data_IF_289129238703
#
_entry.id   IF_289129238703
#
_cell.length_a   1.000
_cell.length_b   1.000
_cell.length_c   1.000
_cell.angle_alpha   90.00
_cell.angle_beta   90.00
_cell.angle_gamma   90.00
#
_symmetry.space_group_name_H-M   'P 1'
#
loop_
_entity.id
_entity.type
_entity.pdbx_description
1 polymer ?
#
# COMPACT_ATOMS: atom_id res chain seq x y z
N UNK A 1 -8.30 -31.40 16.94
CA UNK A 1 -8.61 -30.09 16.74
C UNK A 1 -8.11 -29.56 16.29
N UNK A 2 -7.53 -28.74 15.20
CA UNK A 2 -6.23 -27.59 15.36
C UNK A 2 -6.80 -26.22 15.63
N UNK A 3 -6.23 -25.57 16.09
CA UNK A 3 -6.06 -24.23 16.75
C UNK A 3 -6.50 -23.08 15.72
N UNK A 4 -6.08 -23.30 14.85
CA UNK A 4 -6.03 -22.42 13.55
C UNK A 4 -7.60 -22.35 12.84
N UNK A 5 -7.61 -20.70 13.15
CA UNK A 5 -9.39 -20.62 12.38
C UNK A 5 -9.25 -21.13 10.45
N UNK A 6 -10.45 -21.04 10.53
CA UNK A 6 -10.59 -21.40 9.08
C UNK A 6 -10.22 -19.99 8.11
N UNK A 7 -10.17 -18.80 8.37
CA UNK A 7 -9.28 -17.91 7.61
C UNK A 7 -8.02 -18.17 7.59
N UNK A 8 -7.36 -18.58 8.59
CA UNK A 8 -5.77 -18.46 8.96
C UNK A 8 -5.74 -19.96 7.66
N UNK A 9 -6.28 -20.87 7.58
CA UNK A 9 -5.87 -21.87 6.83
C UNK A 9 -6.27 -21.66 5.24
N UNK A 10 -6.80 -20.56 4.93
CA UNK A 10 -6.88 -19.44 3.37
C UNK A 10 -5.70 -19.18 3.10
N UNK A 11 -4.88 -19.21 3.92
CA UNK A 11 -3.40 -18.42 3.46
C UNK A 11 -2.20 -18.87 3.64
N UNK A 12 -1.05 -19.04 2.47
CA UNK A 12 0.39 -20.07 2.86
C UNK A 12 1.07 -18.92 3.36
N UNK A 13 1.84 -19.13 4.42
CA UNK A 13 3.44 -18.59 4.88
C UNK A 13 4.04 -18.17 3.75
N UNK A 14 4.23 -16.57 4.17
CA UNK A 14 5.16 -15.95 3.38
C UNK A 14 6.35 -16.11 2.46
N UNK A 15 6.19 -16.43 0.95
CA UNK A 15 7.34 -16.99 -0.03
C UNK A 15 8.60 -15.75 0.80
N UNK A 16 8.43 -14.53 0.29
CA UNK A 16 9.11 -13.87 0.77
C UNK A 16 10.10 -13.64 2.34
N UNK A 17 9.34 -14.22 3.11
CA UNK A 17 10.05 -14.49 4.29
C UNK A 17 10.87 -15.81 4.76
N UNK A 18 10.39 -16.62 3.84
CA UNK A 18 11.02 -17.56 3.81
C UNK A 18 12.38 -18.04 3.19
N UNK A 19 12.09 -17.25 1.62
CA UNK A 19 13.55 -17.04 0.92
C UNK A 19 14.63 -16.31 1.98
N UNK A 20 14.20 -14.96 2.69
CA UNK A 20 14.95 -14.13 3.30
C UNK A 20 15.58 -14.78 4.36
N UNK A 21 15.08 -16.06 5.15
CA UNK A 21 15.54 -16.74 5.66
C UNK A 21 16.35 -17.65 5.31
N UNK A 22 16.16 -18.19 3.97
CA UNK A 22 17.58 -18.93 3.52
C UNK A 22 18.54 -18.28 3.34
N UNK A 23 18.25 -17.30 2.69
CA UNK A 23 19.64 -16.40 2.58
C UNK A 23 20.40 -15.88 3.39
N UNK A 24 19.67 -15.62 4.54
CA UNK A 24 20.76 -15.46 6.15
C UNK A 24 20.53 -16.46 6.70
N UNK A 25 20.24 -17.99 6.35
CA UNK A 25 20.79 -19.17 6.64
C UNK A 25 22.17 -19.50 5.93
N UNK A 26 22.23 -19.12 4.44
CA UNK A 26 22.95 -19.19 3.96
C UNK A 26 24.51 -18.26 3.90
N UNK A 27 24.26 -17.30 3.99
CA UNK A 27 24.90 -16.29 4.34
C UNK A 27 26.11 -17.07 6.02
N UNK A 28 25.16 -17.41 6.86
CA UNK A 28 25.51 -17.29 8.16
C UNK A 28 26.56 -18.71 8.31
N UNK A 29 26.09 -19.54 7.19
CA UNK A 29 26.97 -20.87 6.67
C UNK A 29 28.05 -20.76 5.41
N UNK A 30 28.53 -19.37 5.73
CA UNK A 30 29.84 -18.70 5.10
C UNK A 30 29.73 -18.72 3.44
N UNK A 31 28.15 -18.45 2.66
CA UNK A 31 28.33 -18.73 1.47
C UNK A 31 27.92 -17.76 0.83
N UNK A 32 29.00 -16.67 -0.27
CA UNK A 32 28.46 -15.97 -0.45
C UNK A 32 27.22 -15.64 -1.57
N UNK A 33 26.09 -14.80 -0.96
CA UNK A 33 25.14 -14.63 -1.02
C UNK A 33 24.32 -13.22 -1.96
N UNK A 34 24.28 -12.71 -2.39
CA UNK A 34 23.38 -11.65 -2.69
C UNK A 34 21.79 -12.13 -2.85
N UNK A 35 21.56 -11.04 -1.61
CA UNK A 35 19.83 -11.41 -1.02
C UNK A 35 19.26 -9.97 -1.72
N UNK A 36 18.19 -10.21 -2.83
CA UNK A 36 17.23 -9.50 -3.60
C UNK A 36 15.67 -9.40 -2.73
N UNK A 37 15.64 -10.28 -1.84
CA UNK A 37 14.06 -10.94 -1.34
C UNK A 37 13.41 -10.08 -0.44
N UNK A 38 14.21 -8.71 -0.13
CA UNK A 38 13.76 -7.80 0.47
C UNK A 38 13.71 -6.62 0.68
N UNK A 39 13.16 -6.06 -0.09
CA UNK A 39 12.70 -4.23 -0.41
C UNK A 39 13.42 -3.74 0.88
N UNK A 40 14.21 -2.76 1.32
CA UNK A 40 15.03 -2.24 2.13
C UNK A 40 15.71 -0.95 1.44
N UNK A 41 15.43 0.12 1.36
CA UNK A 41 16.42 0.87 1.56
C UNK A 41 17.55 1.04 1.93
N UNK A 42 18.62 1.09 1.37
CA UNK A 42 20.16 1.06 2.00
C UNK A 42 20.92 1.93 2.34
N UNK A 43 20.04 2.89 2.45
CA UNK A 43 20.43 4.19 3.61
C UNK A 43 19.57 4.12 4.69
N UNK A 44 20.75 4.94 5.81
CA UNK A 44 20.15 5.08 6.71
C UNK A 44 19.11 6.18 6.75
N UNK A 45 17.98 6.10 7.70
CA UNK A 45 16.97 6.89 8.14
C UNK A 45 17.99 8.30 8.38
N UNK A 46 17.43 9.95 7.92
CA UNK A 46 17.98 11.15 8.15
C UNK A 46 18.27 11.26 9.48
N UNK A 47 19.85 12.08 9.73
CA UNK A 47 19.79 12.31 11.09
C UNK A 47 18.95 13.37 11.88
N UNK A 48 18.29 14.19 11.12
CA UNK A 48 17.49 14.93 11.89
C UNK A 48 16.44 14.39 12.31
N UNK A 49 15.61 13.03 11.45
CA UNK A 49 14.46 12.66 12.19
C UNK A 49 14.99 11.74 13.18
N UNK A 50 16.20 11.04 13.31
CA UNK A 50 16.72 10.56 14.19
C UNK A 50 16.63 11.04 14.92
N UNK A 51 17.79 12.25 15.40
CA UNK A 51 17.16 13.49 16.38
C UNK A 51 16.07 13.82 16.80
N UNK A 52 15.02 14.50 16.22
CA UNK A 52 13.73 14.66 16.64
C UNK A 52 13.14 13.86 17.47
N UNK A 53 13.12 12.38 17.16
CA UNK A 53 12.88 11.71 18.17
C UNK A 53 13.25 11.15 18.58
N UNK A 54 15.16 11.37 19.07
CA UNK A 54 15.95 11.47 20.74
C UNK A 54 15.17 12.28 21.12
N UNK A 55 14.85 13.84 20.57
CA UNK A 55 14.75 14.58 21.84
C UNK A 55 12.96 14.47 22.09
N UNK A 56 12.22 13.82 21.22
CA UNK A 56 11.07 13.58 21.87
C UNK A 56 10.60 12.18 22.85
N UNK A 57 11.74 11.50 22.88
CA UNK A 57 11.92 10.85 23.72
C UNK A 57 12.20 11.07 25.00
N UNK A 58 13.48 12.19 24.69
CA UNK A 58 13.79 13.24 25.98
C UNK A 58 13.16 13.41 26.93
N UNK A 59 12.03 14.48 25.87
CA UNK A 59 10.63 15.46 26.66
C UNK A 59 9.59 14.83 26.72
N UNK A 60 9.52 13.02 26.70
CA UNK A 60 9.13 12.28 27.49
C UNK A 60 7.92 12.06 27.02
N UNK A 61 7.80 12.10 25.43
CA UNK A 61 6.85 12.00 24.65
C UNK A 61 6.31 10.38 24.10
N UNK A 62 6.28 9.76 25.73
CA UNK A 62 6.28 8.49 26.30
C UNK A 62 4.54 7.65 26.11
N UNK A 63 3.66 8.65 26.08
CA UNK A 63 2.30 7.95 26.50
C UNK A 63 1.76 7.77 25.55
N UNK A 64 0.41 7.14 25.99
CA UNK A 64 -0.78 6.84 24.83
C UNK A 64 -1.21 7.93 24.62
N UNK A 65 -1.23 7.48 22.81
CA UNK A 65 -1.93 8.83 22.15
C UNK A 65 -3.29 8.50 21.46
N UNK A 66 -3.93 9.36 20.78
CA UNK A 66 -5.56 8.58 20.09
C UNK A 66 -5.04 7.60 19.50
N UNK A 67 -6.27 6.70 19.48
CA UNK A 67 -6.19 5.28 18.70
C UNK A 67 -5.53 5.64 17.01
N UNK A 68 -5.91 6.56 16.67
CA UNK A 68 -5.99 7.13 14.84
C UNK A 68 -4.97 8.06 14.88
N UNK A 69 -4.11 8.24 15.83
CA UNK A 69 -2.84 8.77 15.14
C UNK A 69 -2.73 10.43 16.27
N UNK A 70 -1.57 10.82 16.16
CA UNK A 70 -1.15 12.21 17.37
C UNK A 70 -2.18 12.95 16.12
N UNK A 71 -2.36 14.03 16.87
CA UNK A 71 -3.20 15.52 16.27
C UNK A 71 -2.59 16.43 15.41
N UNK A 72 -1.26 16.40 15.67
CA UNK A 72 0.22 17.11 14.81
C UNK A 72 0.63 16.46 13.72
N UNK A 73 0.55 14.67 14.16
CA UNK A 73 1.08 14.14 13.42
C UNK A 73 -0.26 14.10 11.89
N UNK A 74 -1.43 14.03 12.58
CA UNK A 74 -2.61 14.38 11.50
C UNK A 74 -2.20 15.35 10.56
N UNK A 75 -1.90 16.57 11.47
CA UNK A 75 -2.20 18.16 10.49
C UNK A 75 -1.26 17.99 9.77
N UNK A 76 0.31 17.41 10.10
CA UNK A 76 1.34 16.94 8.79
C UNK A 76 1.00 16.25 7.83
N UNK A 77 0.06 15.35 8.23
CA UNK A 77 0.01 14.51 6.88
C UNK A 77 -0.90 15.51 5.89
N UNK A 78 -1.65 15.92 6.04
CA UNK A 78 -2.98 16.99 5.58
C UNK A 78 -2.03 17.66 4.91
N UNK A 79 -1.36 18.32 6.03
CA UNK A 79 0.03 19.45 4.95
C UNK A 79 0.92 18.92 3.74
N UNK A 80 1.18 17.68 4.14
CA UNK A 80 1.70 16.81 3.24
C UNK A 80 0.63 16.61 1.74
N UNK A 81 -0.45 16.14 2.00
CA UNK A 81 -1.04 15.84 0.49
C UNK A 81 -1.85 16.59 0.30
N UNK A 82 -2.05 18.21 1.15
CA UNK A 82 -2.10 19.40 -0.19
C UNK A 82 -1.06 19.82 -0.82
N UNK A 83 0.27 19.95 -0.03
CA UNK A 83 1.58 20.30 -0.56
C UNK A 83 1.90 19.84 -1.94
N UNK A 84 1.91 18.44 -1.54
CA UNK A 84 2.67 17.12 -2.70
C UNK A 84 1.96 16.90 -3.83
N UNK A 85 0.33 16.56 -3.73
CA UNK A 85 -0.15 16.02 -4.49
C UNK A 85 -1.60 17.06 -4.20
N UNK A 86 -1.90 17.85 -3.97
CA UNK A 86 -3.06 19.08 -4.31
C UNK A 86 -4.04 18.11 -3.19
N UNK A 87 -3.93 17.10 -2.78
CA UNK A 87 -5.81 16.49 -2.17
C UNK A 87 -5.81 17.58 -0.49
N UNK A 88 -6.74 17.88 -0.42
CA UNK A 88 -7.21 18.78 0.60
C UNK A 88 -7.80 17.50 1.69
N UNK A 89 -7.62 16.75 2.66
CA UNK A 89 -7.97 16.09 3.89
C UNK A 89 -8.18 16.83 5.12
N UNK A 90 -9.15 16.61 5.81
CA UNK A 90 -9.03 17.15 7.19
C UNK A 90 -8.69 15.93 7.96
N UNK A 91 -8.06 16.23 9.17
CA UNK A 91 -7.33 15.12 10.34
C UNK A 91 -8.47 14.03 10.79
N UNK A 92 -9.73 14.75 10.39
CA UNK A 92 -10.69 13.42 11.39
C UNK A 92 -10.72 12.59 9.72
N UNK A 93 -9.98 12.45 9.00
CA UNK A 93 -10.37 11.20 6.97
C UNK A 93 -8.87 11.06 7.59
N UNK A 94 -7.80 11.40 8.41
CA UNK A 94 -6.60 10.46 8.74
C UNK A 94 -7.05 9.14 9.57
N UNK A 95 -6.32 8.31 8.93
CA UNK A 95 -5.58 7.37 10.24
C UNK A 95 -4.10 6.70 10.19
N UNK A 96 -3.44 6.82 11.21
CA UNK A 96 -2.59 6.61 11.35
C UNK A 96 -2.06 5.03 11.73
N UNK A 97 -0.99 4.31 11.28
CA UNK A 97 -1.08 2.75 12.22
C UNK A 97 0.29 2.24 11.50
N UNK A 98 0.82 1.41 12.87
CA UNK A 98 2.14 0.82 12.92
C UNK A 98 2.70 0.13 11.16
N UNK A 99 2.86 1.10 10.12
CA UNK A 99 3.31 0.66 8.74
C UNK A 99 1.80 0.11 7.89
N UNK A 100 1.83 0.47 6.57
CA UNK A 100 1.50 0.38 5.84
C UNK A 100 0.30 -1.36 5.90
N UNK A 101 1.29 -1.92 6.06
CA UNK A 101 -0.01 -3.40 5.85
C UNK A 101 -0.93 -3.27 6.91
N UNK A 102 -0.92 -2.95 8.09
CA UNK A 102 -2.23 -3.05 9.39
C UNK A 102 -3.04 -1.66 8.94
N UNK A 103 -2.94 -0.71 7.92
CA UNK A 103 -3.21 0.61 6.66
C UNK A 103 -4.94 -0.03 6.16
N UNK A 104 -4.17 -1.18 5.13
CA UNK A 104 -4.72 -2.22 4.36
C UNK A 104 -6.10 -3.01 4.99
N UNK A 105 -4.83 -4.05 5.84
CA UNK A 105 -5.45 -5.09 6.26
C UNK A 105 -7.02 -4.47 7.08
N UNK A 106 -6.77 -3.11 8.05
CA UNK A 106 -7.79 -2.92 8.88
C UNK A 106 -8.75 -2.38 7.82
N UNK A 107 -8.63 -1.55 6.65
CA UNK A 107 -9.82 -0.93 5.62
C UNK A 107 -10.44 -2.26 5.16
N UNK A 108 -9.93 -3.46 4.67
CA UNK A 108 -10.55 -4.17 3.71
C UNK A 108 -11.37 -5.47 4.90
N UNK A 109 -10.98 -5.13 6.40
CA UNK A 109 -11.76 -6.52 7.77
C UNK A 109 -12.68 -5.30 8.13
N UNK A 110 -12.44 -3.88 7.76
CA UNK A 110 -13.27 -2.89 8.31
C UNK A 110 -14.74 -2.60 7.11
N UNK A 111 -14.81 -3.19 6.17
CA UNK A 111 -15.38 -3.08 4.72
C UNK A 111 -15.90 -4.42 3.66
N UNK A 112 -14.76 -5.48 4.01
CA UNK A 112 -15.24 -6.54 3.52
C UNK A 112 -16.57 -7.39 3.87
N UNK A 113 -17.36 -8.18 3.26
CA UNK A 113 -18.21 -9.36 3.76
C UNK A 113 -17.80 -10.24 2.99
N UNK A 114 -18.42 -11.70 3.39
CA UNK A 114 -18.20 -12.89 2.39
C UNK A 114 -19.25 -12.70 1.31
N UNK A 115 -18.20 -12.67 -0.01
CA UNK A 115 -18.84 -13.13 -1.11
C UNK A 115 -17.86 -11.25 -1.83
N UNK A 116 -17.80 -10.59 -0.89
CA UNK A 116 -17.07 -9.46 -1.90
C UNK A 116 -15.74 -9.73 -2.52
N UNK A 117 -15.45 -8.78 -3.68
CA UNK A 117 -14.05 -8.99 -4.40
C UNK A 117 -13.87 -7.93 -3.78
N UNK A 118 -12.22 -8.07 -4.41
CA UNK A 118 -11.14 -6.79 -4.58
C UNK A 118 -10.18 -7.10 -5.55
N UNK A 119 -10.00 -6.65 -6.96
CA UNK A 119 -9.44 -6.70 -8.00
C UNK A 119 -7.56 -6.14 -7.85
N UNK A 120 -7.51 -7.22 -7.94
CA UNK A 120 -5.63 -7.04 -7.61
C UNK A 120 -4.84 -7.24 -9.01
N UNK A 121 -4.46 -6.26 -10.05
CA UNK A 121 -3.51 -6.23 -10.62
C UNK A 121 -2.15 -6.86 -10.30
N UNK A 122 -1.84 -8.38 -11.47
CA UNK A 122 -0.85 -8.84 -11.12
C UNK A 122 0.10 -8.43 -12.23
N UNK A 123 1.53 -8.26 -11.73
CA UNK A 123 2.21 -8.63 -10.52
C UNK A 123 1.87 -7.71 -9.46
N UNK A 124 1.68 -8.41 -8.22
CA UNK A 124 1.29 -7.61 -7.38
C UNK A 124 2.41 -7.85 -5.67
N UNK A 125 2.24 -7.13 -4.57
CA UNK A 125 2.69 -7.35 -3.53
C UNK A 125 2.02 -8.41 -3.46
N UNK A 126 2.79 -9.11 -2.67
CA UNK A 126 2.25 -10.74 -2.02
C UNK A 126 1.48 -11.19 -0.69
N UNK A 127 0.92 -9.63 -0.02
CA UNK A 127 0.52 -9.42 1.06
C UNK A 127 -1.26 -9.29 0.35
N UNK A 128 -1.75 -8.52 -0.84
CA UNK A 128 -2.77 -8.30 -1.27
C UNK A 128 -3.80 -9.08 -1.10
N UNK A 129 -3.21 -10.26 -1.73
CA UNK A 129 -4.32 -11.45 -1.72
C UNK A 129 -4.61 -12.08 -0.40
N UNK A 130 -3.76 -12.10 0.65
CA UNK A 130 -3.46 -13.22 1.42
C UNK A 130 -4.29 -11.77 2.33
N UNK A 131 -4.16 -11.07 2.57
CA UNK A 131 -5.28 -9.88 3.62
C UNK A 131 -6.29 -9.74 3.06
N UNK A 132 -6.84 -9.79 2.00
CA UNK A 132 -8.58 -10.04 1.32
C UNK A 132 -8.76 -11.26 2.08
N UNK A 133 -7.92 -12.47 1.68
CA UNK A 133 -8.96 -13.71 2.14
C UNK A 133 -8.58 -13.62 3.57
N UNK A 134 -7.95 -13.23 4.52
CA UNK A 134 -8.11 -13.39 5.88
C UNK A 134 -9.27 -12.12 6.26
N UNK A 135 -9.22 -11.03 5.45
CA UNK A 135 -10.91 -9.73 5.76
C UNK A 135 -11.88 -11.04 5.94
N UNK A 136 -11.98 -12.65 4.28
CA UNK A 136 -12.97 -12.67 4.09
C UNK A 136 -13.95 -12.45 2.77
N UNK A 137 -12.91 -11.63 2.29
CA UNK A 137 -13.28 -11.05 0.58
C UNK A 137 -12.32 -12.27 -0.54
N UNK A 138 -13.18 -11.84 -1.66
CA UNK A 138 -12.40 -13.07 -2.68
C UNK A 138 -11.16 -12.07 -3.50
N UNK A 139 -10.07 -12.21 -3.69
CA UNK A 139 -9.03 -11.59 -4.49
C UNK A 139 -9.20 -12.11 -6.05
N UNK A 140 -9.56 -10.91 -6.91
CA UNK A 140 -9.45 -11.18 -8.12
C UNK A 140 -8.34 -10.99 -8.89
N UNK A 141 -7.86 -11.75 -9.03
CA UNK A 141 -6.71 -11.46 -9.50
C UNK A 141 -6.38 -11.25 -11.01
N UNK A 142 -5.89 -9.90 -11.65
CA UNK A 142 -5.99 -9.35 -12.95
C UNK A 142 -4.84 -9.60 -13.77
N UNK A 143 -4.07 -10.45 -14.37
CA UNK A 143 -2.84 -10.88 -15.03
C UNK A 143 -2.92 -9.46 -16.29
N UNK A 144 -1.67 -8.65 -16.04
CA UNK A 144 -1.27 -7.86 -16.83
C UNK A 144 0.34 -8.36 -17.56
N UNK A 145 0.62 -7.78 -18.54
CA UNK A 145 1.88 -8.47 -19.06
C UNK A 145 2.90 -7.14 -18.95
N UNK A 146 4.27 -7.65 -19.63
CA UNK A 146 5.19 -6.37 -19.52
C UNK A 146 5.04 -5.67 -20.99
N UNK A 147 3.77 -5.55 -22.09
CA UNK A 147 3.93 -5.14 -23.29
C UNK A 147 2.83 -3.76 -22.63
N UNK A 148 2.00 -3.93 -21.38
CA UNK A 148 1.50 -3.40 -20.71
C UNK A 148 2.08 -2.44 -19.63
N UNK A 149 3.46 -2.85 -19.29
CA UNK A 149 4.35 -2.19 -18.18
C UNK A 149 3.83 -2.58 -17.14
N UNK A 150 3.30 -3.73 -17.04
CA UNK A 150 2.68 -4.61 -15.76
C UNK A 150 1.08 -3.94 -15.27
N UNK A 151 0.79 -2.75 -15.70
CA UNK A 151 -0.68 -1.84 -15.83
C UNK A 151 -1.53 -2.75 -16.37
N UNK A 152 -2.86 -2.45 -15.03
CA UNK A 152 -3.96 -2.84 -15.53
C UNK A 152 -4.31 -2.12 -16.82
N UNK A 153 -4.98 -2.50 -17.66
CA UNK A 153 -5.78 -1.85 -19.04
C UNK A 153 -7.19 -1.69 -18.78
N UNK A 154 -7.68 -0.62 -19.34
CA UNK A 154 -9.42 0.16 -18.82
C UNK A 154 -9.75 -1.09 -19.25
N UNK A 155 -9.42 -2.05 -20.21
CA UNK A 155 -10.57 -3.33 -20.89
C UNK A 155 -10.42 -4.32 -20.06
N UNK A 156 -9.10 -4.48 -19.37
CA UNK A 156 -9.22 -5.98 -18.64
C UNK A 156 -9.86 -5.53 -16.84
N UNK A 157 -10.08 -3.56 -16.70
CA UNK A 157 -10.54 -3.43 -15.57
C UNK A 157 -11.66 -3.74 -15.85
N UNK A 158 -12.61 -2.95 -16.72
CA UNK A 158 -13.99 -2.95 -17.32
C UNK A 158 -14.27 -4.42 -16.98
N UNK A 159 -13.88 -5.80 -17.90
CA UNK A 159 -14.46 -7.35 -17.52
C UNK A 159 -14.05 -7.92 -16.41
N UNK A 160 -13.00 -6.97 -15.48
CA UNK A 160 -13.11 -7.96 -14.15
C UNK A 160 -14.18 -7.72 -13.39
N UNK A 161 -14.59 -6.40 -13.42
CA UNK A 161 -16.00 -5.72 -12.40
C UNK A 161 -16.94 -6.61 -12.52
N UNK A 162 -17.45 -6.92 -11.34
CA UNK A 162 -18.70 -7.67 -10.91
C UNK A 162 -19.68 -7.24 -10.49
N UNK A 163 -20.73 -7.55 -10.15
CA UNK A 163 -21.81 -6.39 -9.13
C UNK A 163 -21.60 -6.84 -7.60
N UNK A 164 -20.15 -7.81 -7.60
CA UNK A 164 -19.41 -8.02 -5.98
C UNK A 164 -18.18 -7.14 -5.77
N UNK A 165 -17.63 -7.02 -6.54
CA UNK A 165 -16.55 -5.96 -6.80
C UNK A 165 -16.92 -4.91 -5.83
N UNK A 166 -16.26 -4.60 -4.63
CA UNK A 166 -15.96 -3.81 -3.82
C UNK A 166 -14.53 -3.01 -3.86
N UNK A 167 -13.65 -3.79 -4.10
CA UNK A 167 -12.26 -2.49 -4.00
C UNK A 167 -11.41 -3.53 -5.41
N UNK A 168 -10.88 -2.24 -5.92
CA UNK A 168 -9.84 -1.82 -6.77
C UNK A 168 -8.69 -1.31 -5.70
N UNK A 169 -7.15 -2.48 -5.81
CA UNK A 169 -6.28 -1.66 -5.13
C UNK A 169 -5.17 -2.11 -6.52
N UNK A 170 -4.61 -0.57 -6.59
CA UNK A 170 -3.83 -0.22 -7.45
C UNK A 170 -2.29 0.56 -5.97
N UNK A 171 -1.19 -0.15 -7.02
CA UNK A 171 -0.14 0.57 -6.55
C UNK A 171 1.39 0.49 -7.27
N UNK A 172 1.12 2.39 -6.84
CA UNK A 172 1.81 3.07 -8.03
C UNK A 172 2.88 4.21 -7.54
N UNK A 173 4.01 3.94 -7.64
CA UNK A 173 4.90 3.01 -8.34
C UNK A 173 4.71 1.39 -7.31
N UNK A 174 4.91 0.46 -8.64
CA UNK A 174 4.33 -1.07 -8.01
C UNK A 174 5.54 -1.74 -7.59
N UNK A 175 5.27 -2.31 -6.73
CA UNK A 175 5.96 -3.49 -5.96
C UNK A 175 5.36 -4.95 -6.65
N UNK A 176 5.88 -5.57 -7.02
CA UNK A 176 7.40 -5.80 -7.50
C UNK A 176 7.99 -5.12 -8.89
N UNK A 177 6.58 -5.02 -9.61
CA UNK A 177 7.40 -4.79 -10.91
C UNK A 177 7.93 -3.33 -11.13
N UNK A 178 7.79 -2.53 -10.45
CA UNK A 178 8.77 -0.90 -10.37
C UNK A 178 7.43 -0.16 -11.90
N UNK A 179 6.62 -0.35 -12.06
CA UNK A 179 6.10 -0.04 -13.26
C UNK A 179 5.03 1.33 -12.35
N UNK A 180 4.82 2.06 -13.17
CA UNK A 180 4.50 3.53 -12.49
C UNK A 180 3.19 4.07 -13.59
N UNK A 181 1.82 4.10 -13.27
CA UNK A 181 0.59 4.96 -14.23
C UNK A 181 1.22 6.40 -14.42
N UNK A 182 1.07 6.77 -15.24
CA UNK A 182 1.14 7.79 -16.03
C UNK A 182 -0.31 8.41 -15.46
N UNK A 183 -0.38 9.89 -15.67
CA UNK A 183 -1.67 11.09 -15.30
C UNK A 183 -2.44 10.40 -16.11
N UNK A 184 -2.54 10.18 -17.27
CA UNK A 184 -3.38 9.77 -18.46
C UNK A 184 -4.05 8.24 -18.23
N UNK A 185 -2.76 7.14 -18.15
CA UNK A 185 -2.93 5.70 -17.54
C UNK A 185 -3.87 5.86 -16.55
N UNK A 186 -3.93 6.49 -15.03
CA UNK A 186 -4.68 6.61 -14.44
C UNK A 186 -6.30 7.51 -14.58
N UNK A 187 -6.01 8.77 -15.44
CA UNK A 187 -7.72 9.03 -16.16
C UNK A 187 -8.50 8.16 -16.72
N UNK A 188 -7.77 7.36 -17.58
CA UNK A 188 -8.52 6.50 -18.01
C UNK A 188 -8.81 5.00 -17.44
N UNK A 189 -7.96 4.55 -16.40
CA UNK A 189 -8.45 3.76 -15.54
C UNK A 189 -9.67 4.41 -14.41
N UNK A 190 -9.98 5.88 -13.93
CA UNK A 190 -10.80 6.65 -13.66
C UNK A 190 -12.21 6.97 -14.24
N UNK A 191 -12.54 6.50 -15.80
CA UNK A 191 -13.15 6.81 -16.46
C UNK A 191 -13.94 5.03 -16.48
N UNK A 192 -13.08 4.38 -16.35
CA UNK A 192 -13.88 3.05 -16.30
C UNK A 192 -14.47 3.01 -14.72
N UNK A 193 -13.68 3.65 -13.34
CA UNK A 193 -14.61 3.25 -12.15
C UNK A 193 -15.66 4.48 -11.87
N UNK A 194 -15.95 5.36 -13.03
CA UNK A 194 -16.56 6.24 -12.83
C UNK A 194 -18.34 5.63 -13.27
N UNK A 195 -18.25 4.70 -13.67
CA UNK A 195 -19.06 3.65 -14.67
C UNK A 195 -19.65 2.74 -13.80
N UNK A 196 -18.97 2.32 -12.56
CA UNK A 196 -18.74 1.39 -11.33
C UNK A 196 -18.91 2.15 -10.23
N UNK A 197 -20.43 2.64 -9.81
CA UNK A 197 -19.96 3.34 -8.30
C UNK A 197 -20.02 2.58 -6.98
N UNK A 198 -20.45 1.12 -7.34
CA UNK A 198 -19.95 0.26 -6.15
C UNK A 198 -18.49 0.19 -5.87
N UNK A 199 -17.88 0.54 -7.10
CA UNK A 199 -16.12 -0.06 -7.00
C UNK A 199 -15.36 1.01 -5.72
N UNK A 200 -14.93 1.07 -4.76
CA UNK A 200 -13.94 1.94 -4.52
C UNK A 200 -12.52 1.93 -4.61
N UNK A 201 -11.84 2.60 -4.37
CA UNK A 201 -10.06 2.50 -4.80
C UNK A 201 -9.56 2.42 -3.26
N UNK A 202 -8.11 1.54 -3.27
CA UNK A 202 -6.97 1.68 -2.60
C UNK A 202 -6.26 1.96 -3.35
N UNK A 203 -5.63 2.90 -3.52
CA UNK A 203 -4.13 3.37 -3.34
C UNK A 203 -3.38 3.51 -2.28
N UNK A 204 -2.40 2.49 -3.16
CA UNK A 204 -0.84 2.47 -2.14
C UNK A 204 0.06 3.10 -3.05
N UNK A 205 0.41 4.03 -2.73
CA UNK A 205 1.44 5.48 -3.10
C UNK A 205 2.59 5.19 -2.36
N UNK A 206 2.81 4.21 -1.51
CA UNK A 206 4.23 3.47 -0.39
C UNK A 206 5.73 4.25 -1.69
N UNK A 207 5.37 4.25 -2.53
CA UNK A 207 6.73 4.62 -3.14
C UNK A 207 6.91 6.18 -4.22
N UNK A 208 5.94 6.96 -3.74
CA UNK A 208 5.53 7.76 -4.17
C UNK A 208 6.79 8.76 -4.88
N UNK A 209 7.98 8.83 -3.64
CA UNK A 209 9.18 10.06 -3.84
C UNK A 209 10.12 8.96 -4.64
N UNK A 210 10.04 7.73 -4.92
CA UNK A 210 10.72 6.42 -5.50
C UNK A 210 10.95 6.75 -6.87
N UNK A 211 10.85 8.09 -7.81
CA UNK A 211 10.25 8.02 -9.13
C UNK A 211 12.18 8.23 -9.63
N UNK A 212 12.32 7.93 -10.81
CA UNK A 212 13.55 8.16 -11.97
C UNK A 212 13.05 8.79 -12.90
N UNK A 213 14.04 9.75 -13.93
CA UNK A 213 13.79 10.01 -14.92
C UNK A 213 13.10 11.14 -15.58
N UNK A 214 12.96 11.87 -14.86
CA UNK A 214 11.62 13.33 -14.62
C UNK A 214 10.21 12.57 -14.82
N UNK A 215 10.01 11.16 -13.82
CA UNK A 215 8.77 10.93 -13.80
C UNK A 215 8.01 11.69 -12.73
N UNK A 216 7.08 11.91 -13.23
CA UNK A 216 6.12 13.07 -12.53
C UNK A 216 5.15 11.73 -11.88
N UNK A 217 4.97 12.03 -10.16
CA UNK A 217 4.07 10.93 -9.63
C UNK A 217 2.72 11.93 -9.61
N UNK A 218 1.68 10.71 -10.17
CA UNK A 218 0.33 11.04 -9.34
C UNK A 218 -0.33 10.01 -8.96
N UNK A 219 -1.46 10.85 -8.01
CA UNK A 219 -2.39 9.19 -7.62
C UNK A 219 -3.35 9.24 -7.70
N UNK A 220 -4.15 8.79 -8.43
CA UNK A 220 -6.02 8.44 -8.76
C UNK A 220 -6.77 9.61 -8.41
N UNK A 221 -6.67 9.98 -6.97
CA UNK A 221 -8.19 10.98 -6.21
C UNK A 221 -7.24 12.29 -6.82
N UNK A 222 -6.15 12.41 -7.54
CA UNK A 222 -6.00 14.03 -7.75
C UNK A 222 -6.21 14.13 -9.53
N UNK A 223 -6.43 12.70 -10.18
CA UNK A 223 -6.46 12.76 -11.59
C UNK A 223 -8.14 12.89 -11.67
N UNK A 224 -8.74 12.33 -10.70
CA UNK A 224 -10.40 12.59 -10.56
C UNK A 224 -11.03 12.73 -9.55
N UNK A 225 -11.25 13.87 -9.78
CA UNK A 225 -11.75 14.61 -8.38
C UNK A 225 -13.40 13.74 -7.88
N UNK A 226 -13.89 13.73 -8.42
CA UNK A 226 -15.05 12.75 -8.71
C UNK A 226 -14.51 11.47 -7.57
N UNK A 227 -13.84 11.26 -8.13
CA UNK A 227 -13.11 9.43 -6.88
C UNK A 227 -12.52 9.46 -5.05
N UNK A 228 -12.19 11.07 -4.94
CA UNK A 228 -11.83 11.45 -3.55
C UNK A 228 -12.47 10.76 -2.55
N UNK A 229 -14.16 10.87 -2.89
CA UNK A 229 -15.14 10.19 -1.51
C UNK A 229 -14.76 8.93 -1.39
N UNK A 230 -14.29 8.48 -2.48
CA UNK A 230 -14.42 6.72 -2.29
C UNK A 230 -12.90 6.38 -2.73
N UNK A 231 -11.78 6.70 -2.70
CA UNK A 231 -10.52 6.67 -2.31
C UNK A 231 -10.20 6.60 -1.04
N UNK A 232 -9.31 5.62 -1.01
CA UNK A 232 -8.29 5.60 0.55
C UNK A 232 -6.92 5.56 -0.16
N UNK A 233 -6.37 6.88 0.00
CA UNK A 233 -5.33 6.79 -0.07
C UNK A 233 -4.20 6.45 0.59
N UNK A 234 -3.29 5.47 0.91
CA UNK A 234 -2.07 4.49 1.23
C UNK A 234 -1.11 4.98 1.44
N UNK A 235 -0.16 5.83 2.06
CA UNK A 235 1.20 6.02 1.81
C UNK A 235 2.12 6.04 3.44
N UNK A 236 3.18 6.12 3.30
CA UNK A 236 4.18 5.72 4.22
C UNK A 236 5.53 6.43 4.75
N UNK A 237 6.16 6.64 5.76
CA UNK A 237 7.29 6.66 5.57
C UNK A 237 8.23 5.36 5.13
N UNK A 238 7.86 4.16 5.49
CA UNK A 238 9.27 3.19 5.40
C UNK A 238 9.78 3.24 4.27
N UNK A 239 9.64 3.67 2.98
CA UNK A 239 10.19 3.71 1.87
C UNK A 239 11.20 4.80 1.58
N UNK A 240 10.21 5.66 1.94
CA UNK A 240 11.09 7.45 0.75
C UNK A 240 11.68 8.09 2.35
N UNK A 241 11.44 7.59 3.22
CA UNK A 241 12.53 7.73 4.00
C UNK A 241 13.61 7.20 5.26
N UNK A 242 13.59 5.91 4.25
CA UNK A 242 14.60 5.22 4.95
C UNK A 242 14.58 4.69 6.37
N UNK A 243 12.92 4.36 6.84
CA UNK A 243 12.08 4.18 8.20
C UNK A 243 11.35 2.85 8.21
N UNK A 244 11.59 1.74 7.72
CA UNK A 244 10.89 0.85 7.66
C UNK A 244 11.06 -0.22 8.94
N UNK A 245 11.97 0.30 9.91
CA UNK A 245 11.86 -0.25 11.14
C UNK A 245 11.22 0.99 12.44
N UNK A 246 10.75 1.89 12.04
CA UNK A 246 9.64 2.96 12.56
C UNK A 246 8.59 2.39 12.50
N UNK A 247 7.92 1.43 11.84
CA UNK A 247 6.76 1.11 12.00
C UNK A 247 5.63 2.05 11.67
N UNK A 248 5.74 3.19 10.59
CA UNK A 248 4.74 4.50 10.47
C UNK A 248 4.59 4.40 8.91
#
# INVERSE_FOLDING_TARGET
MSLESAALRRIAPSATIAISAKARALKAAGRDVIALSAGEPDFDTPDNIKNAAIEAIKAGKTKYTDPDGMPELKAAICAKFKRENGLEYKPAQIHVAPGGKPVIYNALVATLNPGDEVIIPAPYWVSYPDMTLLAGGTPVSVETTAESGFKITPAALEAAITPKTKWLIINSPSNPSGGAYTRAGLQAIADVLLKHPQVWVLTDDMYEHLVFDDFEFTTIAQVEPKLYDRTLTMNGVSKGYSMTGWRL
#
